data_IF_966455750604
#
_entry.id   IF_966455750604
#
_cell.length_a   1.000
_cell.length_b   1.000
_cell.length_c   1.000
_cell.angle_alpha   90.00
_cell.angle_beta   90.00
_cell.angle_gamma   90.00
#
_symmetry.space_group_name_H-M   'P 1'
#
loop_
_entity.id
_entity.type
_entity.pdbx_description
1 polymer ?
#
# COMPACT_ATOMS: atom_id res chain seq x y z
N UNK A 1 -7.53 9.70 3.16
CA UNK A 1 -6.46 10.00 2.64
C UNK A 1 -6.96 9.42 0.70
N UNK A 2 -6.37 10.71 -0.15
CA UNK A 2 -6.37 10.37 -1.24
C UNK A 2 -5.96 8.91 -1.77
N UNK A 3 -6.75 8.16 -2.48
CA UNK A 3 -6.39 7.28 -3.56
C UNK A 3 -5.44 7.17 -5.02
N UNK A 4 -4.54 6.95 -5.27
CA UNK A 4 -3.73 7.02 -6.55
C UNK A 4 -4.73 6.55 -7.30
N UNK A 5 -5.06 7.65 -8.57
CA UNK A 5 -5.90 7.77 -9.84
C UNK A 5 -5.98 6.55 -10.28
N UNK A 6 -7.28 5.99 -10.93
CA UNK A 6 -7.08 4.31 -11.51
C UNK A 6 -6.87 5.60 -13.34
N UNK A 7 -5.90 4.79 -13.95
CA UNK A 7 -5.65 5.78 -15.07
C UNK A 7 -5.72 4.33 -16.51
N UNK A 8 -7.14 4.30 -17.04
CA UNK A 8 -7.90 3.68 -17.84
C UNK A 8 -6.98 3.49 -18.84
N UNK A 9 -6.17 2.21 -19.71
CA UNK A 9 -5.55 2.54 -20.92
C UNK A 9 -4.25 2.31 -20.61
N UNK A 10 -3.98 2.49 -19.37
CA UNK A 10 -2.37 1.90 -19.79
C UNK A 10 -2.19 0.96 -19.20
N UNK A 11 -1.17 -0.02 -19.66
CA UNK A 11 -0.43 -0.67 -19.28
C UNK A 11 0.46 -0.40 -18.34
N UNK A 12 0.17 -0.43 -16.94
CA UNK A 12 1.08 -0.05 -16.17
C UNK A 12 2.20 -1.65 -15.51
N UNK A 13 2.99 -0.76 -16.13
CA UNK A 13 3.96 -1.74 -15.68
C UNK A 13 4.45 -1.78 -14.31
N UNK A 14 4.29 -2.43 -13.17
CA UNK A 14 4.60 -2.52 -12.17
C UNK A 14 5.28 -3.11 -11.54
N UNK A 15 7.09 -2.48 -11.55
CA UNK A 15 8.03 -3.41 -10.33
C UNK A 15 7.98 -3.08 -8.99
N UNK A 16 7.58 -3.64 -8.19
CA UNK A 16 7.43 -4.09 -6.85
C UNK A 16 8.97 -4.41 -5.94
N UNK A 17 9.67 -3.61 -5.34
CA UNK A 17 10.95 -4.32 -5.00
C UNK A 17 10.71 -3.99 -3.13
N UNK A 18 11.01 -5.18 -2.68
CA UNK A 18 11.64 -5.37 -1.41
C UNK A 18 12.87 -4.75 -0.48
N UNK A 19 12.27 -3.59 0.34
CA UNK A 19 13.57 -3.20 0.65
C UNK A 19 13.60 -3.25 2.46
N UNK A 20 14.78 -3.81 3.02
CA UNK A 20 15.78 -3.71 4.41
C UNK A 20 16.55 -2.83 4.99
N UNK A 21 16.48 -2.71 6.13
CA UNK A 21 17.95 -1.93 6.43
C UNK A 21 18.82 -3.11 7.28
N UNK A 22 19.63 -3.27 7.06
CA UNK A 22 20.46 -3.78 8.11
C UNK A 22 22.30 -3.11 8.12
N UNK A 23 22.61 -3.33 9.36
CA UNK A 23 24.07 -2.75 9.62
C UNK A 23 25.15 -4.30 9.77
N UNK A 24 26.11 -4.08 8.97
CA UNK A 24 27.04 -5.31 8.81
C UNK A 24 27.95 -4.97 9.15
N UNK A 25 29.20 -4.92 10.39
CA UNK A 25 30.44 -4.60 10.71
C UNK A 25 31.36 -5.91 10.72
N UNK A 26 32.74 -5.99 9.34
CA UNK A 26 33.48 -7.32 9.61
C UNK A 26 34.21 -6.67 10.72
N UNK A 27 34.51 -7.56 11.94
CA UNK A 27 35.76 -7.91 12.83
C UNK A 27 37.08 -8.35 11.76
N UNK A 28 38.15 -7.94 12.29
CA UNK A 28 39.96 -8.04 11.95
C UNK A 28 40.05 -9.88 11.91
N UNK A 29 38.77 -10.61 12.64
CA UNK A 29 38.91 -11.89 13.02
C UNK A 29 38.63 -12.47 11.60
N UNK A 30 37.63 -11.66 11.04
CA UNK A 30 36.80 -12.22 9.91
C UNK A 30 35.12 -12.96 10.07
N UNK A 31 34.99 -12.70 11.71
CA UNK A 31 33.62 -12.70 12.15
C UNK A 31 32.58 -11.31 12.04
N UNK A 32 31.59 -11.40 11.26
CA UNK A 32 30.25 -10.47 11.03
C UNK A 32 29.54 -10.06 12.31
N UNK A 33 29.29 -8.42 12.84
CA UNK A 33 28.47 -8.63 13.74
C UNK A 33 26.83 -7.92 12.83
N UNK A 34 26.06 -8.43 12.72
CA UNK A 34 24.88 -8.07 12.02
C UNK A 34 23.79 -7.53 13.14
N UNK A 35 23.26 -6.54 12.42
CA UNK A 35 22.05 -5.69 13.03
C UNK A 35 21.08 -5.63 12.25
N UNK A 36 19.67 -5.80 12.25
CA UNK A 36 18.59 -5.57 11.36
C UNK A 36 18.05 -3.90 12.07
N UNK A 37 17.72 -3.35 11.23
CA UNK A 37 16.97 -2.19 12.16
C UNK A 37 15.28 -1.96 11.55
N UNK A 38 14.67 -3.02 10.82
CA UNK A 38 13.52 -2.92 10.67
C UNK A 38 12.97 -4.17 10.76
N UNK A 39 12.11 -4.27 11.69
CA UNK A 39 11.13 -5.60 11.83
C UNK A 39 10.26 -6.04 10.50
N UNK A 40 9.71 -4.93 10.19
CA UNK A 40 9.07 -5.34 8.76
C UNK A 40 9.55 -4.38 7.52
N UNK A 41 9.31 -5.59 6.37
CA UNK A 41 9.95 -4.54 5.23
C UNK A 41 9.38 -3.21 5.13
N UNK A 42 10.16 -2.52 4.18
CA UNK A 42 8.88 -1.51 3.25
C UNK A 42 8.56 -1.83 1.41
N UNK A 43 7.83 -1.53 1.24
CA UNK A 43 7.97 -1.59 -0.61
C UNK A 43 8.12 -0.58 -1.32
N UNK A 44 8.87 -0.72 -2.22
CA UNK A 44 8.99 0.56 -3.65
C UNK A 44 8.64 0.27 -4.46
N UNK A 45 7.93 1.19 -4.84
CA UNK A 45 6.75 0.40 -6.69
C UNK A 45 7.77 1.58 -7.58
N UNK A 46 7.97 0.54 -8.57
CA UNK A 46 8.52 1.85 -9.86
C UNK A 46 7.42 1.28 -10.66
N UNK A 47 6.42 2.41 -11.42
CA UNK A 47 5.60 2.51 -12.39
C UNK A 47 6.06 2.90 -13.87
N UNK A 48 5.82 2.05 -14.53
CA UNK A 48 6.06 2.45 -16.12
C UNK A 48 4.81 3.05 -16.72
N UNK A 49 5.03 4.37 -16.71
CA UNK A 49 3.53 5.13 -17.62
C UNK A 49 3.66 5.35 -18.94
N UNK A 50 4.02 4.41 -19.92
CA UNK A 50 4.10 4.29 -21.16
C UNK A 50 3.05 5.06 -22.15
N UNK A 51 1.62 5.35 -21.64
CA UNK A 51 0.85 6.17 -22.25
C UNK A 51 0.37 6.76 -22.38
N UNK A 52 0.21 7.93 -21.82
CA UNK A 52 -0.95 9.04 -21.41
C UNK A 52 -1.55 9.86 -21.90
N UNK A 53 -3.11 9.83 -22.10
CA UNK A 53 -4.02 10.30 -22.91
C UNK A 53 -4.35 11.85 -22.44
N UNK A 54 -4.49 12.91 -23.72
CA UNK A 54 -4.77 14.76 -23.20
C UNK A 54 -6.41 14.66 -23.50
N UNK A 55 -7.00 15.14 -22.92
CA UNK A 55 -7.92 15.86 -23.12
C UNK A 55 -8.41 15.60 -24.69
N UNK A 56 -9.24 15.17 -25.67
CA UNK A 56 -9.47 15.65 -27.08
C UNK A 56 -8.82 14.69 -27.92
N UNK A 57 -7.46 13.45 -27.14
CA UNK A 57 -7.45 12.40 -27.88
C UNK A 57 -8.24 11.81 -28.82
N UNK A 58 -9.39 11.21 -27.96
CA UNK A 58 -10.50 10.33 -29.09
C UNK A 58 -11.77 11.36 -28.77
N UNK A 59 -12.42 11.58 -29.94
CA UNK A 59 -13.80 11.88 -29.63
C UNK A 59 -15.10 11.36 -28.64
N UNK A 60 -14.02 10.01 -28.86
CA UNK A 60 -15.71 9.20 -27.90
C UNK A 60 -15.65 8.88 -26.63
N UNK A 61 -14.42 8.92 -25.88
CA UNK A 61 -14.08 8.99 -24.51
C UNK A 61 -13.47 10.36 -23.99
N UNK A 62 -13.63 11.18 -22.97
CA UNK A 62 -13.28 11.95 -21.97
C UNK A 62 -12.11 11.37 -21.30
N UNK A 63 -11.10 10.89 -22.14
CA UNK A 63 -9.52 10.61 -21.37
C UNK A 63 -8.81 11.94 -21.21
N UNK A 64 -8.37 11.75 -19.66
CA UNK A 64 -7.30 13.14 -19.75
C UNK A 64 -6.44 12.41 -18.50
N UNK A 65 -6.11 11.56 -18.54
CA UNK A 65 -4.89 10.48 -17.56
C UNK A 65 -3.72 11.73 -17.28
N UNK A 66 -3.30 12.15 -18.44
CA UNK A 66 -2.30 13.05 -17.99
C UNK A 66 -2.34 14.12 -17.20
N UNK A 67 -3.73 14.75 -17.78
CA UNK A 67 -3.86 16.22 -16.46
C UNK A 67 -3.96 15.35 -15.24
N UNK A 68 -5.14 14.20 -15.38
CA UNK A 68 -5.15 13.54 -13.36
C UNK A 68 -4.00 13.15 -12.72
N UNK A 69 -3.11 12.90 -13.51
CA UNK A 69 -1.46 12.40 -12.99
C UNK A 69 -0.70 13.70 -12.39
N UNK A 70 -1.21 14.81 -13.26
CA UNK A 70 -0.40 16.12 -12.58
C UNK A 70 -0.86 16.40 -11.89
N UNK A 71 -2.32 16.79 -11.68
CA UNK A 71 -2.94 17.29 -10.68
C UNK A 71 -3.04 16.57 -9.48
N UNK A 72 -3.17 15.27 -9.71
CA UNK A 72 -2.77 13.89 -8.28
C UNK A 72 -1.49 14.79 -7.67
N UNK A 73 -0.47 14.69 -8.39
CA UNK A 73 1.02 15.06 -8.00
C UNK A 73 1.31 16.31 -7.21
N UNK A 74 0.85 16.83 -8.42
CA UNK A 74 0.93 18.57 -7.47
C UNK A 74 -0.24 18.29 -6.01
N UNK A 75 -1.29 17.74 -6.07
CA UNK A 75 -1.99 18.38 -4.82
C UNK A 75 -1.48 16.96 -3.65
N UNK A 76 -0.67 16.32 -3.73
CA UNK A 76 -0.12 15.28 -2.86
C UNK A 76 1.44 16.07 -2.37
N UNK A 77 1.64 17.09 -3.07
CA UNK A 77 2.90 17.64 -2.91
C UNK A 77 4.28 17.03 -3.02
N UNK A 78 4.55 15.89 -4.26
CA UNK A 78 4.96 15.32 -4.20
C UNK A 78 5.94 13.96 -3.32
N UNK A 79 6.79 14.24 -2.52
CA UNK A 79 7.06 13.69 -1.12
C UNK A 79 6.46 13.56 -0.03
N UNK A 80 5.55 14.52 -0.38
CA UNK A 80 5.17 15.29 1.32
C UNK A 80 4.34 14.60 1.91
N UNK A 81 2.89 14.18 0.91
CA UNK A 81 1.83 13.74 1.65
C UNK A 81 1.52 12.14 1.15
N UNK A 82 1.11 11.40 2.26
CA UNK A 82 1.03 10.51 2.11
C UNK A 82 -0.65 9.76 1.58
N UNK A 83 -0.79 8.78 0.22
CA UNK A 83 -1.93 8.37 -0.37
C UNK A 83 -2.44 6.66 -0.28
N UNK A 84 -3.05 5.89 -0.83
CA UNK A 84 -3.21 4.69 -0.68
C UNK A 84 -2.96 4.40 -2.29
N UNK A 85 -2.51 3.31 -2.66
CA UNK A 85 -1.96 3.03 -3.49
C UNK A 85 -2.66 1.35 -4.06
N UNK A 86 -3.05 0.90 -5.02
CA UNK A 86 -3.37 -0.17 -5.06
C UNK A 86 -2.48 -1.19 -6.08
N UNK A 87 -1.93 -2.15 -5.25
CA UNK A 87 -0.66 -2.89 -6.17
C UNK A 87 -1.96 -3.87 -6.88
N UNK A 88 -1.80 -3.84 -8.03
CA UNK A 88 -2.17 -4.98 -9.23
C UNK A 88 -1.46 -6.12 -9.05
N UNK A 89 -0.53 -6.01 -8.25
CA UNK A 89 0.11 -7.68 -8.45
C UNK A 89 -0.51 -8.24 -6.72
N UNK A 90 -0.58 -7.31 -5.32
CA UNK A 90 -1.01 -7.70 -4.40
C UNK A 90 -2.29 -6.82 -3.67
N UNK A 91 -3.08 -7.27 -4.02
CA UNK A 91 -4.02 -6.63 -2.85
C UNK A 91 -5.26 -7.25 -2.54
N UNK A 92 -4.62 -7.88 -2.75
CA UNK A 92 -5.75 -8.88 -1.37
C UNK A 92 -5.67 -10.05 -0.82
N UNK A 93 -5.97 -9.70 0.43
CA UNK A 93 -5.73 -10.89 1.72
C UNK A 93 -6.49 -12.06 1.79
N UNK A 94 -6.34 -12.79 2.05
CA UNK A 94 -7.07 -14.28 2.66
C UNK A 94 -6.73 -15.17 3.65
N UNK A 95 -7.09 -14.79 4.60
CA UNK A 95 -6.90 -15.61 6.29
C UNK A 95 -5.64 -15.11 6.41
N UNK A 96 -5.02 -14.46 6.13
CA UNK A 96 -3.64 -13.69 6.78
C UNK A 96 -3.75 -13.27 7.87
N UNK A 97 -2.77 -13.52 8.74
CA UNK A 97 -2.84 -13.56 10.67
C UNK A 97 -2.27 -12.36 10.34
N UNK A 98 -2.72 -11.41 11.56
CA UNK A 98 -2.66 -10.17 11.98
C UNK A 98 -2.44 -9.96 13.18
N UNK A 99 -2.61 -10.93 14.08
CA UNK A 99 -1.99 -11.09 15.80
C UNK A 99 -2.24 -12.24 16.59
N UNK A 100 -2.54 -12.03 17.57
CA UNK A 100 -3.33 -13.09 18.83
C UNK A 100 -4.04 -12.03 19.67
N UNK A 101 -4.89 -12.92 20.37
CA UNK A 101 -5.81 -12.38 21.36
C UNK A 101 -4.52 -12.19 22.20
N UNK A 102 -4.74 -11.05 23.20
CA UNK A 102 -4.48 -11.07 24.33
C UNK A 102 -5.63 -11.16 25.36
N UNK A 103 -6.64 -11.32 25.34
CA UNK A 103 -7.59 -11.45 26.43
C UNK A 103 -7.71 -9.87 26.75
N UNK A 104 -7.31 -9.17 27.06
CA UNK A 104 -7.46 -7.56 27.48
C UNK A 104 -8.17 -6.72 26.75
N UNK A 105 -9.26 -6.00 27.70
CA UNK A 105 -10.14 -5.06 27.22
C UNK A 105 -9.25 -4.10 26.49
N UNK A 106 -9.37 -3.45 25.31
CA UNK A 106 -9.02 -2.25 24.96
C UNK A 106 -8.13 -2.60 23.43
N UNK A 107 -7.69 -4.05 23.69
CA UNK A 107 -6.83 -4.64 22.54
C UNK A 107 -7.28 -3.91 20.63
N UNK A 108 -6.26 -3.74 20.44
CA UNK A 108 -6.12 -3.33 19.17
C UNK A 108 -5.37 -4.15 17.75
N UNK A 109 -5.96 -4.23 16.58
CA UNK A 109 -4.78 -5.03 15.86
C UNK A 109 -4.72 -4.61 14.62
N UNK A 110 -3.49 -4.34 13.74
CA UNK A 110 -3.23 -3.75 12.76
C UNK A 110 -3.69 -4.73 11.44
N UNK A 111 -3.98 -4.59 10.62
CA UNK A 111 -4.21 -5.10 9.33
C UNK A 111 -3.06 -5.33 8.48
N UNK A 112 -2.82 -6.26 8.23
CA UNK A 112 -1.11 -6.26 7.89
C UNK A 112 -0.74 -7.54 6.79
N UNK A 113 -0.12 -7.35 5.65
CA UNK A 113 -0.23 -8.14 4.69
C UNK A 113 0.66 -9.69 4.85
N UNK A 114 1.20 -10.49 3.92
CA UNK A 114 1.51 -11.87 4.58
C UNK A 114 3.15 -11.32 4.79
N UNK A 115 4.37 -10.18 4.76
CA UNK A 115 4.99 -10.04 5.43
C UNK A 115 4.96 -8.90 6.96
N UNK A 116 3.86 -8.79 7.24
CA UNK A 116 3.55 -8.11 8.17
C UNK A 116 3.34 -6.21 8.01
N UNK A 117 3.47 -5.73 6.67
CA UNK A 117 3.20 -4.12 6.78
C UNK A 117 1.71 -4.24 6.52
N UNK A 118 2.23 -2.67 7.66
CA UNK A 118 0.37 -2.73 7.62
C UNK A 118 -0.23 -1.88 6.45
N UNK A 119 -1.32 -2.36 6.29
CA UNK A 119 -2.42 -2.11 5.09
C UNK A 119 -3.69 -1.05 5.51
N UNK A 120 -4.49 -0.79 4.88
CA UNK A 120 -5.55 0.23 4.80
C UNK A 120 -6.52 -0.98 4.27
N UNK A 121 -7.68 -0.94 4.75
CA UNK A 121 -8.92 -1.58 3.96
C UNK A 121 -9.42 -0.83 2.25
N UNK A 122 -9.73 -1.76 1.41
CA UNK A 122 -10.28 -1.27 0.29
C UNK A 122 -11.78 -2.40 0.09
N UNK A 123 -12.85 -1.80 0.80
CA UNK A 123 -13.84 -1.72 0.73
C UNK A 123 -13.96 -3.13 1.97
N UNK A 124 -14.93 -3.91 2.13
CA UNK A 124 -15.50 -4.66 3.12
C UNK A 124 -14.08 -5.75 3.87
N UNK A 125 -13.63 -5.74 5.02
CA UNK A 125 -13.07 -6.50 5.55
C UNK A 125 -13.01 -7.39 6.71
N UNK A 126 -13.18 -8.72 6.45
CA UNK A 126 -13.84 -9.63 7.51
C UNK A 126 -12.40 -10.35 8.56
N UNK A 127 -12.53 -10.35 9.67
CA UNK A 127 -11.79 -10.92 11.06
C UNK A 127 -12.32 -12.02 11.14
N UNK A 128 -11.44 -12.88 11.63
CA UNK A 128 -11.65 -14.26 11.95
C UNK A 128 -10.97 -14.37 13.49
N UNK A 129 -11.29 -15.33 14.10
CA UNK A 129 -10.69 -15.44 15.86
C UNK A 129 -10.99 -17.39 15.59
N UNK A 130 -9.27 -17.87 15.86
CA UNK A 130 -9.46 -19.05 15.43
C UNK A 130 -10.34 -20.01 14.47
N UNK A 131 -10.53 -19.23 13.06
CA UNK A 131 -11.63 -19.53 12.20
C UNK A 131 -12.63 -19.06 12.23
N UNK A 132 -13.47 -18.49 12.98
CA UNK A 132 -14.79 -18.28 13.56
C UNK A 132 -14.67 -16.34 12.95
N UNK A 133 -15.55 -16.39 11.95
CA UNK A 133 -16.05 -14.68 11.61
C UNK A 133 -16.66 -14.07 12.56
N UNK A 134 -15.77 -12.86 12.43
CA UNK A 134 -16.47 -11.91 13.75
C UNK A 134 -17.45 -10.85 13.05
N UNK A 135 -18.43 -10.42 13.29
CA UNK A 135 -19.08 -9.20 13.37
C UNK A 135 -18.73 -8.06 13.16
N UNK A 136 -18.58 -7.20 12.41
CA UNK A 136 -18.46 -6.16 12.19
C UNK A 136 -19.58 -5.69 13.13
N UNK A 137 -19.02 -3.90 13.99
CA UNK A 137 -19.69 -3.18 14.63
C UNK A 137 -20.28 -3.50 16.21
N UNK A 138 -20.39 -5.64 16.21
CA UNK A 138 -20.88 -5.59 17.07
C UNK A 138 -19.26 -6.37 18.27
N UNK A 139 -18.36 -7.14 17.16
CA UNK A 139 -17.09 -7.95 17.72
C UNK A 139 -16.02 -6.57 17.69
N UNK A 140 -15.96 -5.89 16.60
CA UNK A 140 -14.94 -5.20 16.16
C UNK A 140 -15.56 -3.72 15.54
N UNK A 141 -14.43 -2.89 15.56
CA UNK A 141 -14.37 -1.68 14.73
C UNK A 141 -13.28 -1.52 13.65
N UNK A 142 -13.13 -0.97 12.32
CA UNK A 142 -12.24 -0.84 11.57
C UNK A 142 -11.87 0.54 11.19
N UNK A 143 -10.73 1.47 11.22
CA UNK A 143 -10.61 2.68 11.17
C UNK A 143 -10.31 2.52 9.62
N UNK A 144 -10.37 3.80 8.55
CA UNK A 144 -9.77 3.35 7.47
C UNK A 144 -8.40 3.55 7.20
N UNK A 145 -7.56 3.14 8.43
CA UNK A 145 -6.11 3.08 8.24
C UNK A 145 -5.46 1.39 8.89
N UNK A 146 -6.89 1.06 8.56
CA UNK A 146 -6.66 -0.53 9.22
C UNK A 146 -6.53 -0.87 10.32
N UNK A 147 -6.58 -0.10 11.56
CA UNK A 147 -6.46 -0.49 12.89
C UNK A 147 -8.00 -1.04 13.53
N UNK A 148 -7.73 -2.22 13.44
CA UNK A 148 -8.60 -3.00 14.46
C UNK A 148 -8.92 -2.43 15.63
N UNK A 149 -9.89 -1.95 15.99
CA UNK A 149 -10.42 -2.02 17.64
C UNK A 149 -11.42 -3.02 18.00
N UNK A 150 -11.32 -4.07 19.04
CA UNK A 150 -11.91 -5.12 19.73
C UNK A 150 -13.09 -4.68 20.61
N UNK A 151 -14.28 -4.77 20.62
CA UNK A 151 -15.59 -4.07 21.32
C UNK A 151 -15.33 -5.50 22.83
N UNK A 152 -15.67 -6.62 22.45
CA UNK A 152 -14.53 -7.89 23.29
C UNK A 152 -13.45 -8.58 22.99
N UNK A 153 -12.11 -8.51 23.64
CA UNK A 153 -11.04 -8.92 23.16
C UNK A 153 -11.25 -10.37 22.77
N UNK A 154 -10.31 -10.80 21.52
CA UNK A 154 -10.04 -12.05 21.34
C UNK A 154 -9.47 -12.62 22.65
N UNK A 155 -9.64 -13.86 23.08
CA UNK A 155 -9.27 -14.73 24.25
C UNK A 155 -7.72 -14.82 24.07
N UNK A 156 -6.93 -14.91 25.23
CA UNK A 156 -5.08 -14.96 25.63
C UNK A 156 -4.75 -16.07 24.00
N UNK A 157 -4.04 -16.05 23.64
CA UNK A 157 -3.42 -16.93 22.42
C UNK A 157 -4.26 -17.29 20.99
N UNK A 158 -5.31 -17.11 21.38
CA UNK A 158 -6.58 -17.33 20.28
C UNK A 158 -6.10 -16.30 18.70
N UNK A 159 -5.64 -17.09 17.65
CA UNK A 159 -5.08 -16.29 16.29
C UNK A 159 -6.15 -15.62 15.78
N UNK A 160 -5.58 -14.91 15.29
CA UNK A 160 -6.55 -13.13 14.20
C UNK A 160 -5.86 -13.19 13.37
N UNK A 161 -7.17 -13.87 12.26
CA UNK A 161 -6.58 -13.75 10.74
C UNK A 161 -7.86 -12.42 10.24
N UNK A 162 -7.35 -12.48 8.80
CA UNK A 162 -8.33 -11.62 8.08
C UNK A 162 -8.29 -11.71 6.30
N UNK A 163 -9.43 -11.33 5.87
CA UNK A 163 -9.28 -11.11 4.81
C UNK A 163 -10.21 -10.12 4.40
N UNK A 164 -9.83 -9.76 2.51
CA UNK A 164 -10.15 -8.75 1.75
C UNK A 164 -9.61 -8.07 1.00
N UNK A 165 -9.91 -7.59 0.19
CA UNK A 165 -8.94 -6.04 -0.21
C UNK A 165 -8.01 -5.30 0.44
N UNK A 166 -7.27 -4.22 -0.21
CA UNK A 166 -6.84 -3.33 0.53
C UNK A 166 -5.81 -2.76 -0.29
N UNK A 167 -5.42 -1.32 -0.02
CA UNK A 167 -4.42 -0.54 -0.59
C UNK A 167 -3.07 -0.15 0.64
N UNK A 168 -2.06 0.03 -0.08
CA UNK A 168 -0.49 0.19 0.62
C UNK A 168 -0.49 1.70 0.81
N UNK A 169 0.07 1.96 2.17
CA UNK A 169 -0.05 3.28 1.96
C UNK A 169 1.04 3.31 1.45
N UNK A 170 1.48 4.69 0.84
CA UNK A 170 2.47 5.01 0.21
C UNK A 170 2.79 6.68 -0.32
N UNK A 171 3.72 6.58 -0.80
CA UNK A 171 4.42 8.45 -0.67
C UNK A 171 5.18 8.02 -2.36
N UNK A 172 4.85 9.60 -2.78
CA UNK A 172 5.56 9.36 -3.61
C UNK A 172 7.37 9.32 -3.50
N UNK A 173 8.29 8.89 -4.18
CA UNK A 173 9.80 9.08 -3.87
C UNK A 173 10.48 9.78 -4.63
N UNK A 174 9.98 10.75 -5.17
CA UNK A 174 10.49 11.80 -6.19
C UNK A 174 9.65 12.93 -5.81
N UNK A 175 9.90 14.14 -6.41
CA UNK A 175 9.54 15.61 -6.16
C UNK A 175 9.52 16.01 -7.51
N UNK A 176 9.99 15.07 -8.97
CA UNK A 176 9.85 15.56 -10.27
C UNK A 176 8.96 14.31 -11.22
N UNK A 177 8.04 14.83 -11.75
CA UNK A 177 7.00 14.30 -12.87
C UNK A 177 7.25 14.73 -13.97
N UNK A 178 8.28 13.60 -14.57
CA UNK A 178 8.67 13.71 -15.74
C UNK A 178 7.55 13.19 -16.95
N UNK A 179 7.25 13.99 -17.78
CA UNK A 179 6.32 14.11 -18.92
C UNK A 179 6.77 14.27 -20.57
N UNK A 180 6.74 13.37 -21.65
CA UNK A 180 7.39 13.52 -22.66
C UNK A 180 6.17 13.40 -23.55
N UNK A 181 6.04 14.33 -24.63
CA UNK A 181 4.96 14.00 -25.29
C UNK A 181 5.57 13.44 -26.93
N UNK A 182 4.69 12.42 -26.82
CA UNK A 182 5.07 11.72 -28.33
C UNK A 182 4.60 12.03 -29.14
N UNK A 183 3.26 12.32 -29.16
CA UNK A 183 2.36 12.70 -29.86
C UNK A 183 1.75 13.72 -29.78
N UNK A 184 0.39 14.55 -31.18
CA UNK A 184 -0.24 15.23 -30.18
C UNK A 184 -1.36 14.60 -29.28
N UNK A 185 -1.48 15.34 -28.27
CA UNK A 185 -2.21 14.61 -27.09
C UNK A 185 -2.04 13.37 -26.08
N UNK A 186 -0.90 12.74 -26.63
CA UNK A 186 -0.27 11.87 -26.35
C UNK A 186 0.98 11.89 -25.66
N UNK A 187 1.04 11.73 -24.25
CA UNK A 187 2.42 11.52 -23.40
C UNK A 187 2.86 10.27 -22.42
N UNK A 188 4.50 10.42 -22.72
CA UNK A 188 4.83 9.38 -22.03
C UNK A 188 5.53 9.70 -20.96
N UNK A 189 5.06 9.29 -20.07
CA UNK A 189 5.37 8.97 -18.56
C UNK A 189 6.60 8.49 -17.98
N UNK A 190 7.80 9.13 -17.53
CA UNK A 190 9.12 8.38 -16.88
C UNK A 190 9.05 7.13 -15.75
N UNK A 191 9.53 6.73 -15.34
CA UNK A 191 9.45 5.97 -14.35
C UNK A 191 8.88 6.90 -12.70
N UNK A 192 7.52 6.21 -12.03
CA UNK A 192 7.32 7.18 -11.05
C UNK A 192 7.31 6.02 -10.18
N UNK A 193 8.02 6.69 -9.21
CA UNK A 193 8.57 5.53 -7.97
C UNK A 193 7.86 6.20 -6.87
N UNK A 194 6.98 4.99 -6.30
CA UNK A 194 6.35 5.20 -4.91
C UNK A 194 7.25 4.11 -3.65
N UNK A 195 6.82 4.68 -2.60
CA UNK A 195 7.68 4.24 -1.04
C UNK A 195 6.73 3.86 -0.17
N UNK A 196 6.20 2.38 0.71
CA UNK A 196 5.85 2.24 1.50
C UNK A 196 5.93 3.28 2.28
N UNK A 197 5.36 3.41 3.29
CA UNK A 197 5.13 4.63 4.48
C UNK A 197 4.65 3.54 5.53
N UNK A 198 5.25 4.16 7.18
CA UNK A 198 4.79 3.28 8.48
C UNK A 198 4.04 4.35 8.97
#
# INVERSE_FOLDING_TARGET
MNVFPTLPGLAIEVKRSLLTSTSVQPGTSGKELRASWWSTPKYAFDLTLNFLRQAGFSPQTAFDEAQTLISFFWGQGGKYTAFWFTDPLNSTATTVPCGTGTGLAGQTTQLVDLLGVSVAPNGAASLYVNGALQTLTTNYTISSTGLVTWVTAPGSGQAITWSGTYYYTVRFDQDVLDLERIVNLAWKGGSLKLLSVK
#
